data_IF_486512297615
#
_entry.id   IF_486512297615
#
_cell.length_a   1.000
_cell.length_b   1.000
_cell.length_c   1.000
_cell.angle_alpha   90.00
_cell.angle_beta   90.00
_cell.angle_gamma   90.00
#
_symmetry.space_group_name_H-M   'P 1'
#
loop_
_entity.id
_entity.type
_entity.pdbx_description
1 polymer ?
#
# COMPACT_ATOMS: atom_id res chain seq x y z
N UNK A 1 -5.59 11.30 -15.49
CA UNK A 1 -5.89 9.54 -14.87
C UNK A 1 -5.14 9.73 -13.42
N UNK A 2 -5.35 9.26 -12.63
CA UNK A 2 -4.51 9.65 -11.42
C UNK A 2 -3.99 8.10 -11.00
N UNK A 3 -2.15 8.26 -11.23
CA UNK A 3 -1.61 6.30 -10.74
C UNK A 3 -1.26 6.74 -9.77
N UNK A 4 -1.13 5.16 -8.82
CA UNK A 4 -1.08 4.87 -7.16
C UNK A 4 -0.16 4.16 -7.36
N UNK A 5 0.08 3.87 -6.22
CA UNK A 5 1.52 2.92 -5.86
C UNK A 5 1.12 2.73 -3.99
N UNK A 6 0.85 1.40 -4.01
CA UNK A 6 0.30 1.32 -2.54
C UNK A 6 1.44 0.58 -1.71
N UNK A 7 1.98 1.09 -0.75
CA UNK A 7 3.23 0.35 0.37
C UNK A 7 2.67 -0.53 1.38
N UNK A 8 2.65 -1.47 1.45
CA UNK A 8 1.83 -2.14 2.58
C UNK A 8 2.97 -2.30 4.02
N UNK A 9 3.49 -2.44 5.21
CA UNK A 9 3.87 -2.29 6.03
C UNK A 9 3.97 -3.59 6.63
N UNK A 10 5.08 -4.25 6.62
CA UNK A 10 5.18 -5.59 7.39
C UNK A 10 4.66 -5.39 8.96
N UNK A 11 4.17 -4.28 9.16
CA UNK A 11 3.72 -4.33 10.81
C UNK A 11 2.56 -2.84 10.93
N UNK A 12 1.66 -3.05 11.60
CA UNK A 12 1.00 -1.95 11.69
C UNK A 12 1.75 -0.92 12.62
N UNK A 13 1.80 0.15 11.65
CA UNK A 13 2.33 1.73 12.33
C UNK A 13 1.47 2.08 13.66
N UNK A 14 2.34 2.72 14.70
CA UNK A 14 1.84 3.44 15.21
C UNK A 14 0.82 4.71 14.62
N UNK A 15 0.21 5.41 15.32
CA UNK A 15 -0.12 6.96 15.49
C UNK A 15 0.78 7.97 15.02
N UNK A 16 1.90 7.68 15.95
CA UNK A 16 3.42 8.75 16.00
C UNK A 16 4.34 8.45 14.89
N UNK A 17 4.44 7.19 14.23
CA UNK A 17 4.93 6.68 13.28
C UNK A 17 4.75 7.20 11.88
N UNK A 18 2.94 6.79 12.40
CA UNK A 18 2.35 7.35 10.56
C UNK A 18 2.37 8.89 10.39
N UNK A 19 2.56 9.88 11.89
CA UNK A 19 2.31 11.06 11.29
C UNK A 19 3.83 11.42 11.07
N UNK A 20 5.46 11.34 11.65
CA UNK A 20 6.47 11.25 11.24
C UNK A 20 6.77 10.78 9.82
N UNK A 21 6.38 9.59 9.07
CA UNK A 21 6.34 9.03 8.29
C UNK A 21 5.41 10.31 7.48
N UNK A 22 3.94 10.70 7.58
CA UNK A 22 3.72 11.73 6.75
C UNK A 22 4.31 13.54 6.63
N UNK A 23 5.41 13.67 8.09
CA UNK A 23 6.04 14.85 7.86
C UNK A 23 7.21 14.57 6.57
N UNK A 24 7.77 13.30 6.56
CA UNK A 24 8.85 13.07 5.14
C UNK A 24 8.18 12.89 4.03
N UNK A 25 6.83 12.67 3.90
CA UNK A 25 6.10 12.34 2.37
C UNK A 25 5.69 13.77 2.06
N UNK A 26 5.60 15.04 2.88
CA UNK A 26 5.41 16.03 2.14
C UNK A 26 5.91 16.67 1.62
N UNK A 27 7.51 16.77 1.98
CA UNK A 27 8.43 17.62 1.59
C UNK A 27 8.94 16.87 0.47
N UNK A 28 9.00 15.29 0.07
CA UNK A 28 9.16 14.31 -0.98
C UNK A 28 8.26 14.86 -2.14
N UNK A 29 6.82 14.83 -1.96
CA UNK A 29 5.45 14.92 -2.88
C UNK A 29 6.14 15.90 -3.66
N UNK A 30 6.22 17.08 -3.07
CA UNK A 30 6.45 18.83 -3.11
C UNK A 30 7.99 18.67 -4.07
N UNK A 31 8.62 18.04 -4.13
CA UNK A 31 10.40 17.63 -4.73
C UNK A 31 10.13 17.24 -5.82
N UNK A 32 8.90 16.16 -5.78
CA UNK A 32 8.54 14.68 -7.14
C UNK A 32 8.75 15.28 -8.39
N UNK A 33 9.69 15.37 -9.26
CA UNK A 33 10.14 15.22 -10.70
C UNK A 33 10.22 14.23 -11.43
N UNK A 34 9.72 14.77 -12.95
CA UNK A 34 9.72 13.74 -13.71
C UNK A 34 10.52 14.82 -15.31
N UNK A 35 11.39 14.26 -15.72
CA UNK A 35 12.10 14.77 -16.66
C UNK A 35 12.16 16.46 -16.57
N UNK A 36 12.14 16.98 -15.22
CA UNK A 36 12.53 18.63 -14.46
C UNK A 36 11.36 19.16 -14.35
N UNK A 37 10.30 18.48 -14.93
CA UNK A 37 8.97 18.85 -14.24
C UNK A 37 8.29 18.39 -13.04
N UNK A 38 7.43 18.84 -12.53
CA UNK A 38 6.63 18.64 -11.14
C UNK A 38 5.78 17.58 -11.70
N UNK A 39 5.66 16.90 -10.47
CA UNK A 39 4.86 15.87 -10.60
C UNK A 39 3.26 16.41 -9.98
N UNK A 40 2.09 16.65 -10.27
CA UNK A 40 0.74 17.13 -9.12
C UNK A 40 0.70 15.62 -8.80
N UNK A 41 0.94 15.79 -7.53
CA UNK A 41 1.07 14.47 -6.56
C UNK A 41 0.24 14.58 -4.98
N UNK A 42 0.13 13.13 -4.21
CA UNK A 42 -0.11 13.52 -2.90
C UNK A 42 0.50 12.14 -2.19
N UNK A 43 0.87 12.14 -0.98
CA UNK A 43 0.84 10.85 -0.50
C UNK A 43 -0.01 10.93 0.36
N UNK A 44 -0.44 9.87 1.49
CA UNK A 44 -1.37 9.52 2.59
C UNK A 44 -1.27 7.99 2.58
N UNK A 45 -1.30 7.80 4.59
CA UNK A 45 -1.27 6.64 4.64
C UNK A 45 -2.91 5.92 5.31
N UNK A 46 -3.41 5.24 4.96
CA UNK A 46 -4.12 4.39 5.29
C UNK A 46 -4.26 3.36 6.38
N UNK A 47 -5.04 2.81 7.28
CA UNK A 47 -5.40 2.31 8.22
C UNK A 47 -3.86 2.06 9.39
N UNK A 48 -2.86 3.48 9.40
CA UNK A 48 -1.37 2.82 9.75
C UNK A 48 -0.76 1.72 9.37
N UNK A 49 -0.97 1.56 8.20
CA UNK A 49 -0.30 -0.05 7.47
C UNK A 49 -0.40 0.52 5.82
N UNK A 50 -0.72 1.53 4.94
CA UNK A 50 -0.96 1.47 3.72
C UNK A 50 -0.49 2.43 3.21
N UNK A 51 0.68 3.25 3.00
CA UNK A 51 1.55 4.29 2.65
C UNK A 51 1.33 4.23 0.93
N UNK A 52 0.30 5.80 0.56
CA UNK A 52 -0.37 5.15 -0.75
C UNK A 52 0.37 6.64 -1.24
N UNK A 53 1.09 6.66 -2.62
CA UNK A 53 1.30 7.92 -3.61
C UNK A 53 0.77 8.01 -4.62
N UNK A 54 0.27 8.77 -4.73
CA UNK A 54 -1.07 9.38 -6.16
C UNK A 54 -0.21 10.57 -6.92
N UNK A 55 -0.06 10.49 -8.43
CA UNK A 55 0.10 11.16 -9.41
C UNK A 55 -1.27 11.67 -10.33
N UNK A 56 -1.56 12.98 -10.43
CA UNK A 56 -2.38 12.87 -12.00
C UNK A 56 -1.31 13.21 -12.83
N UNK A 57 -1.28 12.29 -13.95
CA UNK A 57 -0.53 12.31 -15.24
C UNK A 57 -1.09 13.11 -16.41
N UNK A 58 -2.03 14.23 -16.04
CA UNK A 58 -2.68 14.63 -17.26
C UNK A 58 -1.69 16.31 -17.29
N UNK A 59 -0.88 16.49 -15.95
CA UNK A 59 0.04 17.77 -15.75
C UNK A 59 1.30 17.13 -16.34
N UNK A 60 1.71 16.18 -16.06
CA UNK A 60 3.40 15.57 -16.42
C UNK A 60 3.11 13.97 -16.40
N UNK A 61 3.74 13.03 -17.30
CA UNK A 61 3.33 11.83 -16.81
C UNK A 61 4.62 11.45 -16.08
N UNK A 62 4.57 10.15 -15.15
CA UNK A 62 5.80 9.65 -14.72
C UNK A 62 6.62 8.97 -15.75
N UNK A 63 7.72 8.54 -15.51
CA UNK A 63 9.01 8.42 -15.94
C UNK A 63 9.79 7.45 -15.46
N UNK A 64 10.77 6.22 -15.85
CA UNK A 64 11.50 5.29 -14.85
C UNK A 64 12.05 6.14 -13.93
N UNK A 65 12.96 7.44 -13.92
CA UNK A 65 13.64 7.69 -12.98
C UNK A 65 12.76 8.61 -11.71
N UNK A 66 11.48 9.37 -12.53
CA UNK A 66 10.49 9.56 -10.64
C UNK A 66 10.16 8.15 -10.47
N UNK A 67 10.09 7.25 -10.72
CA UNK A 67 9.24 5.57 -10.32
C UNK A 67 10.58 5.52 -9.15
N UNK A 68 12.17 5.56 -9.86
CA UNK A 68 13.47 5.37 -9.01
C UNK A 68 13.67 6.06 -7.73
N UNK A 69 13.72 7.50 -7.89
CA UNK A 69 13.39 8.11 -6.87
C UNK A 69 12.32 8.33 -5.81
N UNK A 70 11.16 7.90 -6.08
CA UNK A 70 10.34 6.82 -5.07
C UNK A 70 10.39 5.72 -4.24
N UNK A 71 11.36 5.00 -5.29
CA UNK A 71 11.22 3.89 -4.75
C UNK A 71 12.38 3.90 -3.51
N UNK A 72 13.50 4.54 -4.45
CA UNK A 72 14.72 5.07 -3.19
C UNK A 72 14.09 6.02 -1.59
N UNK A 73 12.88 7.02 -2.06
CA UNK A 73 12.23 7.43 -0.79
C UNK A 73 11.70 6.16 -0.14
N UNK A 74 10.86 5.69 -0.54
CA UNK A 74 10.47 4.37 0.52
C UNK A 74 11.54 3.86 1.31
N UNK A 75 12.32 3.40 0.54
CA UNK A 75 13.68 2.52 1.22
C UNK A 75 14.11 3.32 2.44
N UNK A 76 14.19 4.72 2.20
CA UNK A 76 14.61 5.61 3.65
C UNK A 76 13.83 6.00 4.72
N UNK A 77 12.13 5.78 4.40
CA UNK A 77 11.37 5.87 5.60
C UNK A 77 11.42 3.74 5.88
N UNK A 78 11.99 3.15 5.31
CA UNK A 78 12.25 1.95 6.14
C UNK A 78 13.70 1.58 7.64
N UNK A 79 14.76 2.36 6.64
CA UNK A 79 15.81 2.55 7.65
C UNK A 79 15.38 3.24 8.90
N UNK A 80 14.69 4.45 8.25
CA UNK A 80 14.47 5.53 9.74
C UNK A 80 13.29 5.03 10.76
N UNK A 81 12.32 4.01 10.32
CA UNK A 81 11.27 3.82 11.13
C UNK A 81 11.40 2.56 11.24
N UNK A 82 12.69 1.59 11.25
CA UNK A 82 12.35 0.07 10.89
C UNK A 82 11.43 -0.83 10.58
N UNK A 83 11.46 -0.40 9.36
CA UNK A 83 9.89 -0.95 8.86
C UNK A 83 9.87 -1.73 7.47
N UNK A 84 9.10 -2.28 6.94
CA UNK A 84 9.77 -2.80 5.39
C UNK A 84 8.35 -2.58 4.77
N UNK A 85 8.54 -2.17 3.34
CA UNK A 85 7.07 -1.88 2.85
C UNK A 85 7.31 -2.37 1.22
N UNK A 86 8.13 -3.08 1.44
CA UNK A 86 8.59 -3.95 0.07
C UNK A 86 8.50 -5.74 0.75
N UNK A 87 7.87 -5.79 1.59
CA UNK A 87 7.90 -7.29 2.03
C UNK A 87 6.57 -7.79 1.55
N UNK A 88 6.00 -8.60 0.33
CA UNK A 88 5.18 -8.91 -0.21
C UNK A 88 4.42 -10.56 0.07
N UNK A 89 5.45 -11.27 1.14
CA UNK A 89 4.82 -12.24 2.23
C UNK A 89 3.71 -11.86 3.30
N UNK A 90 3.75 -10.29 3.54
CA UNK A 90 2.78 -9.99 4.65
C UNK A 90 1.11 -10.07 3.71
N UNK A 91 0.46 -11.02 4.30
CA UNK A 91 -1.00 -10.39 3.71
C UNK A 91 -1.89 -9.88 4.81
N UNK A 92 -2.12 -8.72 4.61
CA UNK A 92 -3.18 -7.92 5.48
C UNK A 92 -5.06 -8.37 5.17
N UNK A 93 -5.68 -8.65 5.98
CA UNK A 93 -6.84 -9.14 5.97
C UNK A 93 -7.83 -8.27 7.30
N UNK A 94 -9.12 -8.63 6.82
CA UNK A 94 -10.27 -8.22 8.06
C UNK A 94 -10.81 -9.48 8.87
N UNK A 95 -10.32 -9.63 10.18
CA UNK A 95 -10.97 -10.34 10.32
C UNK A 95 -12.55 -10.42 10.99
N UNK A 96 -13.08 -10.89 12.01
CA UNK A 96 -14.99 -11.14 12.00
C UNK A 96 -15.05 -9.71 13.10
N UNK A 97 -13.93 -9.14 13.57
CA UNK A 97 -14.47 -8.11 14.35
C UNK A 97 -13.87 -7.12 13.46
N UNK A 98 -13.79 -7.18 11.90
CA UNK A 98 -13.23 -5.86 11.07
C UNK A 98 -12.11 -4.91 11.78
N UNK A 99 -11.34 -6.01 12.02
CA UNK A 99 -9.80 -5.74 12.50
C UNK A 99 -9.08 -5.84 11.27
N UNK A 100 -7.71 -5.35 10.93
CA UNK A 100 -7.31 -5.53 10.06
C UNK A 100 -5.87 -6.31 10.85
N UNK A 101 -6.00 -7.59 10.93
CA UNK A 101 -5.04 -8.47 10.94
C UNK A 101 -4.01 -8.22 9.82
N UNK A 102 -2.63 -8.86 10.32
CA UNK A 102 -1.25 -9.24 9.19
C UNK A 102 -0.78 -10.23 9.70
N UNK A 103 -0.51 -11.14 8.61
CA UNK A 103 0.45 -12.49 8.70
C UNK A 103 1.07 -12.86 8.09
N UNK A 104 1.77 -13.93 7.91
CA UNK A 104 2.17 -14.94 6.86
C UNK A 104 1.47 -15.50 6.26
N UNK A 105 2.03 -15.99 4.93
CA UNK A 105 1.58 -16.95 4.09
C UNK A 105 1.22 -18.11 4.34
N UNK A 106 2.15 -18.63 5.00
CA UNK A 106 1.89 -19.88 6.09
C UNK A 106 0.82 -20.17 6.80
N UNK A 107 0.56 -18.80 7.50
CA UNK A 107 -0.05 -18.58 8.69
C UNK A 107 -1.85 -18.23 8.26
N UNK A 108 -1.75 -17.63 7.20
CA UNK A 108 -2.73 -17.40 5.99
C UNK A 108 -3.22 -18.43 5.65
N UNK A 109 -2.80 -19.69 4.99
CA UNK A 109 -3.20 -21.25 4.52
C UNK A 109 -3.48 -21.43 5.87
N UNK A 110 -3.00 -21.55 6.97
CA UNK A 110 -4.22 -22.22 7.75
C UNK A 110 -5.19 -21.62 8.46
N UNK A 111 -5.62 -20.44 8.29
CA UNK A 111 -6.76 -19.70 8.72
C UNK A 111 -8.23 -19.89 7.89
N UNK A 112 -7.11 -20.21 6.19
CA UNK A 112 -7.85 -20.74 4.99
C UNK A 112 -8.33 -22.17 5.57
N UNK A 113 -7.61 -22.96 6.00
CA UNK A 113 -7.88 -24.81 5.87
C UNK A 113 -8.98 -24.39 7.40
N UNK A 114 -8.67 -23.81 8.17
CA UNK A 114 -9.49 -23.52 9.67
C UNK A 114 -10.58 -22.92 9.25
N UNK A 115 -11.20 -22.52 8.30
CA UNK A 115 -12.74 -21.64 8.12
C UNK A 115 -12.48 -20.47 8.18
N UNK A 116 -11.44 -19.71 9.37
CA UNK A 116 -11.83 -18.39 9.69
C UNK A 116 -11.16 -17.44 8.66
N UNK A 117 -10.57 -17.46 7.76
CA UNK A 117 -10.48 -16.95 6.35
C UNK A 117 -11.20 -17.89 5.73
N UNK A 118 -12.65 -16.78 4.95
CA UNK A 118 -13.31 -17.81 4.10
C UNK A 118 -13.58 -16.60 2.83
N UNK A 119 -14.63 -17.41 1.85
CA UNK A 119 -14.81 -16.70 0.58
C UNK A 119 -15.17 -15.13 0.74
N UNK A 120 -16.12 -15.07 1.56
CA UNK A 120 -15.90 -13.32 2.52
C UNK A 120 -15.47 -12.50 3.13
N UNK A 121 -14.20 -13.11 3.81
CA UNK A 121 -13.22 -12.30 4.10
C UNK A 121 -12.53 -11.36 3.34
N UNK A 122 -12.62 -10.26 3.73
CA UNK A 122 -12.39 -8.87 2.80
C UNK A 122 -10.63 -9.19 3.33
N UNK A 123 -9.81 -8.50 1.98
CA UNK A 123 -8.75 -8.66 1.46
C UNK A 123 -7.94 -7.48 1.07
N UNK A 124 -6.86 -7.11 0.92
CA UNK A 124 -6.49 -5.77 0.16
C UNK A 124 -5.62 -6.51 -0.50
N UNK A 125 -5.99 -5.53 -1.95
CA UNK A 125 -5.72 -5.30 -3.49
C UNK A 125 -4.38 -4.33 -3.69
N UNK A 126 -3.92 -4.69 -3.05
CA UNK A 126 -2.35 -3.69 -3.35
C UNK A 126 -1.39 -3.31 -5.03
N UNK A 127 -2.40 -4.33 -5.80
CA UNK A 127 -1.29 -4.14 -6.64
C UNK A 127 -2.31 -3.19 -8.10
N UNK A 128 -3.18 -2.70 -7.64
CA UNK A 128 -4.20 -1.22 -8.21
C UNK A 128 -2.93 -0.29 -8.99
N UNK A 129 -3.58 0.25 -10.07
CA UNK A 129 -2.64 1.12 -10.70
C UNK A 129 -3.28 2.58 -10.97
N UNK A 130 -4.73 2.24 -10.82
CA UNK A 130 -5.72 3.56 -10.63
C UNK A 130 -6.21 4.12 -9.36
N UNK A 131 -6.25 5.26 -8.76
CA UNK A 131 -7.15 5.94 -7.58
C UNK A 131 -8.22 5.99 -8.08
N UNK A 132 -9.34 5.80 -9.15
CA UNK A 132 -10.33 5.60 -9.38
C UNK A 132 -10.90 4.03 -8.92
N UNK A 133 -10.39 3.19 -8.92
CA UNK A 133 -10.24 1.97 -8.07
C UNK A 133 -10.37 1.23 -6.87
N UNK A 134 -9.59 2.18 -6.16
CA UNK A 134 -9.42 2.67 -4.55
C UNK A 134 -11.08 2.35 -3.75
N UNK A 135 -11.95 2.77 -3.95
CA UNK A 135 -13.09 2.62 -3.33
C UNK A 135 -14.09 1.73 -3.53
N UNK A 136 -13.71 0.75 -5.00
CA UNK A 136 -14.36 -0.65 -5.31
C UNK A 136 -13.93 -1.38 -5.11
N UNK A 137 -12.28 -1.66 -5.59
CA UNK A 137 -11.87 -2.81 -6.09
C UNK A 137 -10.14 -2.62 -4.58
N UNK A 138 -9.87 -1.80 -4.01
CA UNK A 138 -8.86 -2.10 -2.75
C UNK A 138 -8.96 -3.03 -1.90
N UNK A 139 -10.32 -3.43 -1.25
CA UNK A 139 -10.64 -3.84 -0.58
C UNK A 139 -11.78 -4.96 -0.67
N UNK A 140 -11.66 -5.81 -0.93
CA UNK A 140 -12.35 -7.23 -1.57
C UNK A 140 -12.55 -8.75 -0.64
N UNK A 141 -13.74 -9.58 -0.89
CA UNK A 141 -13.75 -10.56 -0.76
C UNK A 141 -12.70 -11.25 -1.29
N UNK A 142 -12.28 -12.15 -0.48
CA UNK A 142 -11.14 -13.03 -0.70
C UNK A 142 -11.13 -14.03 -2.03
N UNK A 143 -12.58 -14.38 -2.49
CA UNK A 143 -13.05 -14.91 -3.16
C UNK A 143 -13.07 -13.75 -4.98
N UNK A 144 -12.70 -12.69 -4.81
CA UNK A 144 -12.81 -12.35 -5.42
C UNK A 144 -11.64 -11.38 -5.76
N UNK A 145 -10.67 -11.99 -5.23
CA UNK A 145 -9.31 -11.34 -5.58
C UNK A 145 -8.07 -12.31 -5.95
N UNK A 146 -6.59 -11.49 -5.68
CA UNK A 146 -5.67 -12.74 -6.48
C UNK A 146 -5.51 -13.41 -5.89
N UNK A 147 -5.55 -13.05 -4.11
CA UNK A 147 -5.09 -14.15 -3.36
C UNK A 147 -5.68 -15.85 -3.26
N UNK A 148 -7.18 -15.98 -4.08
CA UNK A 148 -7.95 -16.85 -4.28
C UNK A 148 -7.27 -17.59 -5.08
N UNK A 149 -6.42 -16.99 -6.49
CA UNK A 149 -5.83 -17.96 -6.94
C UNK A 149 -4.58 -18.47 -6.56
N UNK A 150 -4.39 -18.18 -6.11
CA UNK A 150 -2.74 -18.35 -5.43
C UNK A 150 -2.83 -19.51 -3.89
N UNK A 151 -4.12 -19.14 -3.37
CA UNK A 151 -4.08 -19.89 -2.02
C UNK A 151 -4.95 -21.29 -2.13
#
# INVERSE_FOLDING_TARGET
>A
MKKIWIYQADRILSPDESAQIMERVRPFISSWTAHGSALEGKGYIKHNLFLILEVDEEQAGVTGCSIDKSVHFIKSLEQEFNVNFFDRLKIAYRDEAHAIQLVDRSVFEKLIKSGIVHSQTMVFNNILMHASELESNWEIPFQDSWHSKVF
#
